data_IF_758289209210
#
_entry.id   IF_758289209210
#
_cell.length_a   1.000
_cell.length_b   1.000
_cell.length_c   1.000
_cell.angle_alpha   90.00
_cell.angle_beta   90.00
_cell.angle_gamma   90.00
#
_symmetry.space_group_name_H-M   'P 1'
#
loop_
_entity.id
_entity.type
_entity.pdbx_description
1 polymer ?
#
# COMPACT_ATOMS: atom_id res chain seq x y z
N UNK A 1 32.87 0.86 4.84
CA UNK A 1 32.87 1.98 3.93
C UNK A 1 31.25 2.55 3.98
N UNK A 2 30.52 3.72 4.48
CA UNK A 2 29.61 4.03 4.97
C UNK A 2 29.00 4.37 3.47
N UNK A 3 28.31 3.67 3.02
CA UNK A 3 27.61 4.41 1.59
C UNK A 3 26.12 4.68 1.80
N UNK A 4 25.85 5.20 3.25
CA UNK A 4 24.67 6.30 3.27
C UNK A 4 24.02 6.89 2.25
N UNK A 5 25.01 7.70 1.67
CA UNK A 5 24.89 9.07 0.85
C UNK A 5 24.47 8.20 -1.17
N UNK A 6 24.80 7.10 -1.46
CA UNK A 6 24.52 6.14 -2.22
C UNK A 6 23.16 5.66 -2.22
N UNK A 7 22.60 5.49 -0.89
CA UNK A 7 22.30 4.09 -1.07
C UNK A 7 20.31 5.31 -1.24
N UNK A 8 20.56 6.63 -1.08
CA UNK A 8 19.53 7.56 -1.29
C UNK A 8 19.45 8.37 -2.56
N UNK A 9 20.66 8.18 -3.64
CA UNK A 9 20.96 8.91 -4.72
C UNK A 9 20.56 8.04 -5.75
N UNK A 10 19.35 8.77 -6.69
CA UNK A 10 19.60 7.81 -7.94
C UNK A 10 20.03 7.68 -9.22
N UNK A 11 21.09 8.52 -9.02
CA UNK A 11 22.88 8.91 -9.50
C UNK A 11 23.34 8.04 -9.19
N UNK A 12 23.52 7.37 -8.40
CA UNK A 12 24.67 6.47 -7.60
C UNK A 12 25.50 5.64 -8.70
N UNK A 13 25.18 4.79 -9.12
CA UNK A 13 25.48 4.24 -10.21
C UNK A 13 26.43 4.73 -11.29
N UNK A 14 26.16 6.22 -11.53
CA UNK A 14 27.60 6.76 -12.02
C UNK A 14 28.73 7.53 -11.26
N UNK A 15 28.03 7.36 -10.35
CA UNK A 15 29.41 7.81 -9.17
C UNK A 15 30.23 6.46 -8.41
N UNK A 16 29.35 5.38 -8.19
CA UNK A 16 30.29 4.21 -7.90
C UNK A 16 30.59 2.73 -8.69
N UNK A 17 30.17 3.07 -10.20
CA UNK A 17 29.73 1.71 -10.91
C UNK A 17 28.54 0.91 -10.48
N UNK A 18 28.56 -0.30 -10.60
CA UNK A 18 27.62 -1.54 -10.34
C UNK A 18 27.65 -1.81 -8.79
N UNK A 19 26.19 -1.55 -8.32
CA UNK A 19 26.33 -1.26 -6.83
C UNK A 19 26.31 -2.60 -6.33
N UNK A 20 26.89 -2.82 -4.82
CA UNK A 20 26.74 -4.01 -4.82
C UNK A 20 25.57 -4.62 -4.33
N UNK A 21 25.24 -5.71 -3.65
CA UNK A 21 24.68 -6.28 -3.59
C UNK A 21 23.47 -6.07 -2.21
N UNK A 22 24.22 -5.67 -1.65
CA UNK A 22 24.12 -4.97 -0.13
C UNK A 22 23.60 -3.56 -0.35
N UNK A 23 24.29 -3.25 -1.00
CA UNK A 23 23.93 -1.68 -1.35
C UNK A 23 22.10 -1.64 -1.95
N UNK A 24 21.97 -2.13 -3.07
CA UNK A 24 20.91 -3.17 -4.25
C UNK A 24 19.34 -2.91 -2.90
N UNK A 25 19.71 -4.19 -2.06
CA UNK A 25 18.93 -4.27 -1.12
C UNK A 25 18.72 -3.31 0.02
N UNK A 26 19.45 -2.38 0.37
CA UNK A 26 19.48 -1.16 1.17
C UNK A 26 18.23 -0.17 0.39
N UNK A 27 19.05 -0.05 -0.77
CA UNK A 27 17.55 0.61 -1.70
C UNK A 27 16.45 -0.40 -2.23
N UNK A 28 16.61 -1.22 -2.35
CA UNK A 28 14.59 -1.83 -2.27
C UNK A 28 13.96 -1.56 -0.64
N UNK A 29 15.18 -1.50 0.35
CA UNK A 29 14.39 -1.36 1.90
C UNK A 29 13.98 0.37 2.01
N UNK A 30 15.31 0.77 1.56
CA UNK A 30 14.45 2.37 1.56
C UNK A 30 13.50 3.08 0.34
N UNK A 31 12.56 1.97 -0.38
CA UNK A 31 11.98 2.45 -1.33
C UNK A 31 10.93 2.83 -0.64
N UNK A 32 10.24 1.90 0.55
CA UNK A 32 9.44 2.38 1.15
C UNK A 32 8.76 3.55 1.65
N UNK A 33 10.15 4.55 2.18
CA UNK A 33 10.35 5.44 2.36
C UNK A 33 10.08 6.64 1.66
N UNK A 34 10.83 6.48 0.51
CA UNK A 34 10.53 7.22 0.03
C UNK A 34 9.31 6.93 -1.09
N UNK A 35 8.46 6.36 -1.56
CA UNK A 35 6.89 6.02 -1.58
C UNK A 35 6.51 7.14 -0.55
N UNK A 36 6.40 6.88 0.78
CA UNK A 36 5.43 7.89 1.63
C UNK A 36 5.80 8.87 1.61
N UNK A 37 7.02 9.11 1.39
CA UNK A 37 7.34 10.92 1.11
C UNK A 37 5.87 11.40 -0.36
N UNK A 38 6.46 10.57 -1.06
CA UNK A 38 5.93 10.57 -2.61
C UNK A 38 4.51 10.97 -2.32
N UNK A 39 4.06 10.13 -1.79
CA UNK A 39 2.45 9.87 -1.11
C UNK A 39 2.05 10.79 -1.18
N UNK A 40 2.37 11.74 0.58
CA UNK A 40 2.31 12.88 0.93
C UNK A 40 2.33 13.73 0.26
N UNK A 41 3.86 13.95 -0.65
CA UNK A 41 3.39 15.04 -1.38
C UNK A 41 2.55 15.67 -2.50
N UNK A 42 2.21 14.54 -2.70
CA UNK A 42 0.77 14.33 -3.93
C UNK A 42 -0.55 14.73 -2.98
N UNK A 43 -0.73 13.98 -1.93
CA UNK A 43 -2.25 14.46 -1.55
C UNK A 43 -1.44 15.89 -0.53
N UNK A 44 -0.84 16.25 -0.57
CA UNK A 44 -0.69 17.43 0.12
C UNK A 44 -1.24 18.04 1.39
N UNK A 45 -2.19 19.16 2.05
CA UNK A 45 -2.56 18.96 3.16
C UNK A 45 -3.86 17.70 3.21
N UNK A 46 -4.06 17.22 2.45
CA UNK A 46 -5.68 16.25 2.73
C UNK A 46 -4.58 15.11 3.56
N UNK A 47 -4.79 15.40 4.62
CA UNK A 47 -4.17 15.02 5.77
C UNK A 47 -5.13 13.55 6.28
N UNK A 48 -6.26 13.67 5.90
CA UNK A 48 -7.35 12.61 6.09
C UNK A 48 -6.47 10.97 5.22
N UNK A 49 -6.67 11.44 4.11
CA UNK A 49 -5.92 10.41 2.88
C UNK A 49 -4.86 9.61 3.63
N UNK A 50 -3.54 10.90 3.71
CA UNK A 50 -2.08 10.70 4.45
C UNK A 50 -2.91 10.03 5.25
N UNK A 51 -3.36 9.91 6.46
CA UNK A 51 -3.57 9.29 7.84
C UNK A 51 -3.74 7.60 7.59
N UNK A 52 -5.29 7.52 6.62
CA UNK A 52 -5.55 6.46 5.98
C UNK A 52 -4.81 5.64 5.23
N UNK A 53 -3.75 6.47 4.25
CA UNK A 53 -3.04 5.53 3.76
C UNK A 53 -1.25 4.85 4.34
N UNK A 54 -1.33 5.74 5.71
CA UNK A 54 -0.29 5.53 6.90
C UNK A 54 -0.51 4.06 7.64
N UNK A 55 -1.91 4.30 7.95
CA UNK A 55 -2.41 2.96 9.49
C UNK A 55 -2.84 1.75 7.95
N UNK A 56 -3.09 2.15 6.64
CA UNK A 56 -3.50 0.38 5.97
C UNK A 56 -2.00 0.21 5.64
N UNK A 57 -0.57 1.14 5.35
CA UNK A 57 0.54 0.68 5.60
C UNK A 57 1.30 0.13 6.62
N UNK A 58 0.81 0.19 7.60
CA UNK A 58 1.13 -0.60 8.98
C UNK A 58 0.74 -1.66 9.04
N UNK A 59 -0.78 -1.56 9.06
CA UNK A 59 -1.30 -3.26 8.88
C UNK A 59 -0.75 -4.23 8.00
N UNK A 60 -0.78 -3.74 6.66
CA UNK A 60 -0.05 -4.64 5.24
C UNK A 60 1.61 -4.80 5.69
N UNK A 61 2.51 -4.23 6.40
CA UNK A 61 3.68 -4.45 7.09
C UNK A 61 3.35 -5.84 8.31
N UNK A 62 2.65 -5.78 9.12
CA UNK A 62 2.50 -6.38 10.06
C UNK A 62 1.60 -7.93 9.20
N UNK A 63 0.86 -7.66 8.25
CA UNK A 63 0.58 -8.72 8.02
C UNK A 63 1.62 -9.76 6.45
N UNK A 64 1.94 -8.67 5.86
CA UNK A 64 2.87 -8.93 4.95
C UNK A 64 4.12 -10.11 5.63
N UNK A 65 4.24 -9.41 6.70
CA UNK A 65 5.50 -10.10 7.54
C UNK A 65 5.38 -11.37 7.79
N UNK A 66 4.03 -11.83 8.62
CA UNK A 66 3.39 -13.38 8.16
C UNK A 66 2.75 -14.21 7.29
N UNK A 67 2.40 -13.54 6.39
CA UNK A 67 2.35 -14.02 5.03
C UNK A 67 3.54 -14.43 3.76
N UNK A 68 4.12 -13.53 4.67
CA UNK A 68 5.57 -13.55 3.77
C UNK A 68 5.39 -12.85 2.24
N UNK A 69 4.51 -11.94 2.08
CA UNK A 69 4.49 -11.05 1.05
C UNK A 69 5.87 -10.30 0.90
N UNK A 70 6.35 -9.83 -0.47
CA UNK A 70 7.32 -8.87 -1.04
C UNK A 70 6.79 -7.93 -0.24
N UNK A 71 8.05 -7.17 0.49
CA UNK A 71 7.86 -5.95 1.02
C UNK A 71 7.52 -4.68 0.46
N UNK A 72 8.46 -4.60 -0.58
CA UNK A 72 8.34 -3.71 -0.92
C UNK A 72 7.43 -3.28 -2.14
N UNK A 73 6.66 -4.70 -2.91
CA UNK A 73 5.45 -4.25 -3.39
C UNK A 73 4.16 -4.15 -2.78
N UNK A 74 4.44 -4.82 -1.30
CA UNK A 74 3.36 -4.44 -0.18
C UNK A 74 3.05 -3.15 0.25
N UNK A 75 4.13 -2.58 0.43
CA UNK A 75 4.28 -0.91 1.14
C UNK A 75 4.31 -0.01 0.36
N UNK A 76 4.76 -0.40 -1.25
CA UNK A 76 4.47 0.32 -2.24
C UNK A 76 2.85 0.40 -2.36
N UNK A 77 1.97 -0.46 -2.77
CA UNK A 77 0.79 -0.10 -3.04
C UNK A 77 -0.25 -0.15 -1.78
N UNK A 78 0.54 0.18 -0.56
CA UNK A 78 -0.23 0.28 0.60
C UNK A 78 -0.67 2.06 0.83
N UNK A 79 0.50 2.18 0.57
CA UNK A 79 0.99 3.94 0.31
C UNK A 79 0.06 4.54 -0.39
N UNK A 80 -0.03 3.58 -1.87
CA UNK A 80 -0.20 4.42 -3.06
C UNK A 80 -1.84 3.93 -3.83
N UNK A 81 -2.63 2.92 -2.93
CA UNK A 81 -3.61 2.28 -3.18
C UNK A 81 -4.53 3.43 -3.93
N UNK A 82 -5.02 4.41 -2.60
CA UNK A 82 -5.79 5.55 -2.78
C UNK A 82 -5.60 6.72 -3.85
N UNK A 83 -3.94 6.52 -4.49
CA UNK A 83 -3.42 8.05 -5.30
C UNK A 83 -4.80 8.41 -6.16
N UNK A 84 -5.59 7.86 -6.98
CA UNK A 84 -6.03 7.97 -8.01
C UNK A 84 -7.60 8.74 -7.37
N UNK A 85 -7.68 8.90 -6.37
CA UNK A 85 -8.68 9.58 -5.75
C UNK A 85 -9.14 11.38 -6.40
N UNK A 86 -8.21 11.99 -6.21
CA UNK A 86 -7.88 13.40 -6.51
C UNK A 86 -8.32 13.47 -8.13
N UNK A 87 -7.73 12.38 -9.19
CA UNK A 87 -8.05 12.67 -10.41
C UNK A 87 -9.31 11.91 -10.60
N UNK A 88 -10.00 11.01 -10.24
CA UNK A 88 -11.48 10.61 -10.08
C UNK A 88 -12.10 11.79 -9.50
N UNK A 89 -11.64 12.21 -8.67
CA UNK A 89 -12.81 13.36 -8.55
C UNK A 89 -12.72 14.85 -9.66
N UNK A 90 -11.12 14.73 -10.16
CA UNK A 90 -11.42 15.77 -11.04
C UNK A 90 -11.95 15.64 -12.36
N UNK A 91 -11.70 14.00 -13.11
CA UNK A 91 -12.17 13.91 -14.03
C UNK A 91 -13.85 13.59 -14.11
N UNK A 92 -14.42 12.89 -13.38
CA UNK A 92 -15.57 12.14 -13.29
C UNK A 92 -16.46 12.78 -12.05
N UNK A 93 -15.83 14.15 -11.48
CA UNK A 93 -16.80 14.16 -10.70
C UNK A 93 -17.33 12.97 -9.14
N UNK A 94 -16.67 12.28 -9.18
CA UNK A 94 -16.89 10.89 -8.25
C UNK A 94 -15.69 10.78 -7.41
N UNK A 95 -15.31 10.06 -6.34
CA UNK A 95 -14.67 9.38 -5.79
C UNK A 95 -14.88 7.76 -5.67
N UNK A 96 -16.29 7.42 -6.75
CA UNK A 96 -16.39 5.81 -6.41
C UNK A 96 -15.26 5.13 -7.17
N UNK A 97 -14.98 3.49 -6.99
CA UNK A 97 -13.54 3.15 -6.46
C UNK A 97 -13.67 2.67 -7.86
N UNK A 98 -14.38 2.78 -9.04
CA UNK A 98 -13.84 2.07 -10.83
C UNK A 98 -13.03 3.43 -10.80
N UNK A 99 -13.77 4.39 -10.58
CA UNK A 99 -12.59 5.75 -11.02
C UNK A 99 -11.53 5.71 -10.24
N UNK A 100 -11.41 5.39 -9.14
CA UNK A 100 -9.91 5.72 -8.37
C UNK A 100 -8.63 4.70 -8.97
N UNK A 101 -9.85 3.40 -9.04
CA UNK A 101 -9.04 1.85 -10.02
C UNK A 101 -8.58 2.38 -11.22
N UNK A 102 -8.86 3.57 -12.02
CA UNK A 102 -8.67 3.71 -13.42
C UNK A 102 -7.88 4.74 -13.30
N UNK A 103 -7.88 5.59 -12.46
CA UNK A 103 -6.90 6.87 -12.42
C UNK A 103 -5.80 6.67 -11.55
N UNK A 104 -5.67 5.75 -10.48
CA UNK A 104 -4.59 5.36 -9.78
C UNK A 104 -3.31 4.92 -10.27
N UNK A 105 -3.27 3.60 -10.97
CA UNK A 105 -2.29 2.82 -11.63
C UNK A 105 -1.12 4.26 -12.69
N UNK A 106 -1.30 5.10 -13.31
CA UNK A 106 -0.63 5.92 -14.15
C UNK A 106 -0.02 7.18 -12.96
N UNK A 107 -0.78 7.30 -12.11
CA UNK A 107 0.04 8.10 -10.93
C UNK A 107 1.14 7.33 -10.44
N UNK A 108 0.88 6.51 -9.64
CA UNK A 108 1.56 5.80 -8.83
C UNK A 108 2.47 4.87 -10.04
N UNK A 109 2.67 4.83 -11.31
CA UNK A 109 3.82 4.72 -12.34
C UNK A 109 4.60 5.56 -11.95
N UNK A 110 3.95 6.94 -12.76
CA UNK A 110 4.93 7.88 -12.61
C UNK A 110 5.70 8.12 -11.22
N UNK A 111 5.40 7.92 -10.07
CA UNK A 111 5.89 8.30 -8.92
C UNK A 111 7.05 6.87 -8.69
N UNK A 112 6.62 5.56 -9.08
CA UNK A 112 7.78 4.56 -9.03
C UNK A 112 9.07 4.87 -9.27
N UNK A 113 8.68 4.95 -11.50
CA UNK A 113 9.49 5.42 -12.25
C UNK A 113 10.61 6.26 -11.46
N UNK A 114 10.07 7.80 -11.42
CA UNK A 114 10.91 8.65 -10.51
C UNK A 114 11.69 8.14 -9.55
N UNK A 115 11.46 7.32 -8.69
CA UNK A 115 11.91 7.03 -7.73
C UNK A 115 12.97 5.78 -8.11
N UNK A 116 13.20 5.20 -9.40
CA UNK A 116 14.07 4.07 -9.98
C UNK A 116 13.46 2.90 -9.79
N UNK A 117 12.31 1.94 -9.00
CA UNK A 117 11.59 0.75 -8.96
C UNK A 117 11.87 0.20 -10.39
N UNK A 118 11.90 -1.02 -9.92
CA UNK A 118 11.85 -2.26 -10.93
C UNK A 118 10.77 -1.92 -11.88
N UNK A 119 11.15 -2.88 -13.29
CA UNK A 119 9.30 -2.59 -13.98
C UNK A 119 8.48 -3.81 -13.28
N UNK A 120 9.62 -5.01 -12.93
CA UNK A 120 8.25 -5.96 -12.21
C UNK A 120 7.83 -5.69 -11.01
N UNK A 121 8.53 -4.83 -10.04
CA UNK A 121 7.50 -4.00 -9.00
C UNK A 121 6.81 -3.37 -9.25
N UNK A 122 6.80 -2.43 -10.44
CA UNK A 122 5.74 -1.14 -10.71
C UNK A 122 4.50 -1.62 -11.41
N UNK A 123 4.95 -2.62 -12.00
CA UNK A 123 3.48 -3.43 -12.75
C UNK A 123 3.05 -4.44 -12.06
N UNK A 124 3.26 -4.98 -10.93
CA UNK A 124 2.49 -5.61 -9.88
C UNK A 124 1.95 -4.86 -9.35
N UNK A 125 2.44 -3.39 -8.28
CA UNK A 125 2.41 -2.33 -7.65
C UNK A 125 0.77 -1.30 -8.64
N UNK A 126 1.01 -1.18 -9.57
CA UNK A 126 0.01 -1.11 -10.75
C UNK A 126 -1.30 -1.33 -10.67
N UNK A 127 -1.04 -3.08 -10.97
CA UNK A 127 -1.64 -4.14 -11.30
C UNK A 127 -3.28 -3.96 -9.67
N UNK A 128 -1.83 -4.27 -8.56
CA UNK A 128 -2.62 -4.08 -7.57
C UNK A 128 -3.86 -2.72 -7.36
N UNK A 129 -3.27 -1.78 -7.92
CA UNK A 129 -3.87 -0.24 -7.27
C UNK A 129 -5.51 -0.91 -8.49
N UNK A 130 -5.16 -1.10 -9.65
CA UNK A 130 -6.28 -0.94 -10.93
C UNK A 130 -7.52 -1.96 -10.37
N UNK A 131 -7.55 -2.52 -9.28
CA UNK A 131 -8.18 -3.51 -8.30
C UNK A 131 -8.50 -3.72 -7.15
N UNK A 132 -7.57 -2.86 -6.40
CA UNK A 132 -7.88 -3.04 -4.87
C UNK A 132 -9.56 -2.90 -4.13
N UNK A 133 -10.08 -2.43 -4.57
CA UNK A 133 -11.47 -2.72 -4.38
C UNK A 133 -12.38 -4.10 -4.51
N UNK A 134 -11.60 -4.78 -5.59
CA UNK A 134 -12.71 -5.66 -6.66
C UNK A 134 -11.42 -6.83 -6.84
N UNK A 135 -11.55 -7.92 -5.67
CA UNK A 135 -10.76 -8.82 -5.89
C UNK A 135 -11.16 -10.18 -6.70
N UNK A 136 -9.78 -10.52 -7.06
CA UNK A 136 -10.16 -11.27 -8.68
C UNK A 136 -9.71 -13.18 -8.04
N UNK A 137 -10.45 -13.93 -8.79
CA UNK A 137 -9.96 -15.18 -8.73
C UNK A 137 -7.81 -15.34 -9.22
N UNK A 138 -7.38 -15.74 -8.13
CA UNK A 138 -5.98 -15.92 -8.60
C UNK A 138 -4.76 -14.84 -7.97
N UNK A 139 -5.77 -14.03 -7.85
CA UNK A 139 -4.69 -12.77 -6.66
C UNK A 139 -3.62 -12.86 -5.98
N UNK A 140 -2.72 -12.38 -6.41
CA UNK A 140 -1.45 -12.62 -5.31
C UNK A 140 -1.30 -12.07 -3.86
N UNK A 141 -0.39 -12.75 -3.07
CA UNK A 141 -0.29 -12.54 -1.70
C UNK A 141 -0.36 -11.35 -1.34
N UNK A 142 0.52 -10.62 -1.99
CA UNK A 142 0.92 -9.05 -1.87
C UNK A 142 -0.59 -8.18 -2.03
N UNK A 143 -1.40 -8.84 -2.99
CA UNK A 143 -2.54 -8.27 -3.74
C UNK A 143 -3.44 -7.88 -2.17
N UNK A 144 -3.79 -9.53 -1.45
CA UNK A 144 -4.37 -9.97 -0.26
C UNK A 144 -4.28 -9.49 0.92
N UNK A 145 -3.10 -9.41 1.23
CA UNK A 145 -2.18 -8.39 2.13
C UNK A 145 -2.97 -7.01 2.04
N UNK A 146 -2.51 -6.14 0.76
CA UNK A 146 -2.97 -4.93 0.94
C UNK A 146 -4.86 -4.41 0.71
N UNK A 147 -5.62 -5.55 0.28
CA UNK A 147 -6.66 -5.65 0.56
C UNK A 147 -7.29 -5.91 1.72
N UNK A 148 -6.21 -6.87 2.49
CA UNK A 148 -6.90 -6.93 4.14
C UNK A 148 -7.17 -6.04 4.59
N UNK A 149 -5.56 -5.04 4.75
CA UNK A 149 -5.12 -4.09 5.44
C UNK A 149 -6.28 -2.78 4.95
N UNK A 150 -6.44 -2.35 4.08
CA UNK A 150 -7.45 -1.20 3.59
C UNK A 150 -8.85 -1.26 4.33
N UNK A 151 -9.02 -2.91 4.04
CA UNK A 151 -10.78 -3.34 4.71
C UNK A 151 -10.48 -3.46 6.31
N UNK A 152 -9.42 -3.42 7.09
CA UNK A 152 -9.74 -3.41 8.61
C UNK A 152 -9.22 -1.84 8.73
N UNK A 153 -8.45 -0.89 8.50
CA UNK A 153 -8.48 0.55 8.18
C UNK A 153 -9.91 0.87 8.51
N UNK A 154 -10.53 0.50 7.14
CA UNK A 154 -11.75 1.05 6.33
C UNK A 154 -13.12 0.53 8.07
N UNK A 155 -12.48 -0.58 8.14
CA UNK A 155 -13.51 -1.45 9.31
C UNK A 155 -13.30 -0.24 10.76
N UNK A 156 -12.21 0.09 11.12
CA UNK A 156 -11.72 0.64 12.47
C UNK A 156 -12.41 1.66 12.46
N UNK A 157 -12.08 2.59 11.05
CA UNK A 157 -12.51 4.19 11.27
C UNK A 157 -14.33 4.12 11.33
N UNK A 158 -14.74 3.05 10.71
CA UNK A 158 -16.26 3.01 11.20
C UNK A 158 -16.68 2.75 12.34
N UNK A 159 -16.02 1.61 13.18
CA UNK A 159 -16.04 1.40 14.31
C UNK A 159 -16.34 2.23 15.29
N UNK A 160 -15.03 3.16 14.85
CA UNK A 160 -14.85 4.68 16.08
C UNK A 160 -16.35 5.39 15.89
N UNK A 161 -16.66 5.38 14.63
CA UNK A 161 -17.33 6.82 14.02
C UNK A 161 -18.97 5.92 14.89
N UNK A 162 -19.10 4.94 14.53
CA UNK A 162 -20.42 4.30 14.87
C UNK A 162 -20.19 2.61 15.22
N UNK A 163 -19.94 2.04 16.72
CA UNK A 163 -19.56 0.84 17.30
C UNK A 163 -20.95 0.07 16.57
N UNK A 164 -20.23 -1.03 15.76
CA UNK A 164 -21.26 -2.38 15.29
C UNK A 164 -21.08 -3.20 16.42
N UNK A 165 -21.91 -4.12 16.38
CA UNK A 165 -22.11 -5.57 17.50
C UNK A 165 -20.86 -6.30 17.37
N UNK A 166 -20.21 -7.05 18.10
CA UNK A 166 -19.68 -8.28 17.88
C UNK A 166 -19.30 -8.83 17.15
N UNK A 167 -20.60 -9.66 17.40
CA UNK A 167 -20.88 -10.63 16.21
C UNK A 167 -21.04 -10.39 14.65
N UNK A 168 -21.51 -9.30 14.78
CA UNK A 168 -21.24 -8.14 13.43
C UNK A 168 -19.92 -8.42 12.79
N UNK A 169 -19.42 -7.68 13.67
CA UNK A 169 -17.82 -7.73 13.30
C UNK A 169 -17.37 -8.90 13.07
N UNK A 170 -17.29 -10.10 13.55
CA UNK A 170 -16.93 -11.22 13.44
C UNK A 170 -17.43 -12.34 12.23
N UNK A 171 -18.87 -11.77 11.88
CA UNK A 171 -19.29 -12.29 10.45
C UNK A 171 -18.64 -11.43 8.95
N UNK A 172 -18.27 -10.33 9.09
CA UNK A 172 -17.15 -9.29 8.33
C UNK A 172 -15.88 -9.81 8.33
N UNK A 173 -15.40 -10.07 9.56
CA UNK A 173 -13.73 -10.56 9.55
C UNK A 173 -13.93 -12.38 8.84
N UNK A 174 -14.55 -13.04 9.32
CA UNK A 174 -14.97 -14.21 8.81
C UNK A 174 -14.89 -14.35 7.29
N UNK A 175 -16.19 -13.40 6.76
CA UNK A 175 -16.14 -13.26 5.11
C UNK A 175 -15.12 -12.76 4.55
N UNK A 176 -15.29 -11.51 4.88
CA UNK A 176 -14.64 -10.49 3.84
C UNK A 176 -12.74 -10.54 3.67
N UNK A 177 -11.91 -11.01 4.42
CA UNK A 177 -10.96 -11.04 4.74
C UNK A 177 -9.80 -12.53 4.16
N UNK A 178 -9.03 -12.14 3.07
CA UNK A 178 -8.47 -12.85 2.24
C UNK A 178 -7.30 -13.89 3.04
N UNK A 179 -6.87 -13.47 3.94
CA UNK A 179 -5.59 -14.16 4.59
C UNK A 179 -5.97 -14.09 6.33
N UNK A 180 -5.27 -15.61 6.57
CA UNK A 180 -5.18 -16.01 8.08
C UNK A 180 -4.85 -14.46 8.72
N UNK A 181 -3.30 -13.72 8.47
CA UNK A 181 -2.89 -13.02 9.09
C UNK A 181 -4.22 -12.06 9.56
N UNK A 182 -4.30 -11.69 8.36
CA UNK A 182 -5.39 -10.39 8.03
C UNK A 182 -6.59 -10.18 9.20
N UNK A 183 -7.41 -11.90 9.12
CA UNK A 183 -8.27 -12.27 10.25
C UNK A 183 -7.78 -12.03 11.62
N UNK A 184 -6.70 -12.40 11.64
CA UNK A 184 -6.30 -12.11 12.92
C UNK A 184 -5.74 -10.57 13.33
N UNK A 185 -5.61 -10.02 12.51
CA UNK A 185 -4.82 -8.55 13.13
C UNK A 185 -6.17 -7.89 12.99
N UNK A 186 -7.24 -8.27 12.63
CA UNK A 186 -9.11 -7.63 12.60
C UNK A 186 -9.15 -8.18 13.93
N UNK A 187 -9.40 -9.19 14.07
CA UNK A 187 -9.69 -9.67 15.79
C UNK A 187 -8.82 -8.95 16.81
N UNK A 188 -7.82 -8.41 16.96
CA UNK A 188 -6.11 -8.46 17.50
C UNK A 188 -7.18 -6.28 17.52
N UNK A 189 -7.55 -5.82 16.66
CA UNK A 189 -7.78 -4.07 16.28
C UNK A 189 -9.00 -3.84 17.05
N UNK A 190 -10.23 -5.06 16.20
CA UNK A 190 -11.44 -4.30 16.34
C UNK A 190 -12.34 -5.42 17.30
N UNK A 191 -11.59 -6.14 18.02
CA UNK A 191 -12.47 -6.93 18.68
C UNK A 191 -11.61 -7.14 20.53
N UNK A 192 -10.32 -6.62 19.79
CA UNK A 192 -9.54 -6.70 20.99
C UNK A 192 -9.10 -8.28 21.62
N UNK A 193 -8.85 -9.28 21.04
CA UNK A 193 -8.97 -10.75 21.05
C UNK A 193 -7.87 -11.56 20.40
#
# INVERSE_FOLDING_TARGET
>A
MDFGCAAYCPYAEQCVGDLPPELLAQKEDLLKDRVAIEMKRYFKNDFKRIGHASRVARYAERIGKKEKGNPAVVLAAAYLHDIGIHEAENKHGSTAAEFQETEGPPIAKSILVKLGAKEELIDEVCDIIAHHHHPRSGDSINFKIVYDSDLLENLDEKQKKKPMATEKLRGIIAKSFLTESGREMANEVLLGT
#
